data_IF_404465632991
#
_entry.id   IF_404465632991
#
_cell.length_a   1.000
_cell.length_b   1.000
_cell.length_c   1.000
_cell.angle_alpha   90.00
_cell.angle_beta   90.00
_cell.angle_gamma   90.00
#
_symmetry.space_group_name_H-M   'P 1'
#
loop_
_entity.id
_entity.type
_entity.pdbx_description
1 polymer ?
#
# COMPACT_ATOMS: atom_id res chain seq x y z
N UNK A 1 22.66 -4.93 28.73
CA UNK A 1 22.41 -3.70 29.26
C UNK A 1 21.65 -2.85 27.64
N UNK A 2 20.85 -2.30 27.85
CA UNK A 2 19.76 -2.62 26.68
C UNK A 2 20.43 -0.27 26.51
N UNK A 3 21.06 0.30 25.63
CA UNK A 3 20.29 1.64 25.22
C UNK A 3 19.60 2.02 24.26
N UNK A 4 18.66 2.57 24.69
CA UNK A 4 17.54 2.65 24.11
C UNK A 4 17.66 2.95 22.26
N UNK A 5 18.66 3.89 22.04
CA UNK A 5 19.31 4.36 20.96
C UNK A 5 19.88 3.28 19.99
N UNK A 6 20.37 2.21 20.65
CA UNK A 6 21.33 0.84 20.09
C UNK A 6 20.04 0.07 19.51
N UNK A 7 18.84 0.03 20.67
CA UNK A 7 17.99 -0.81 20.28
C UNK A 7 17.31 -0.06 19.05
N UNK A 8 16.54 1.31 18.97
CA UNK A 8 15.90 2.14 17.72
C UNK A 8 16.89 1.35 16.42
N UNK A 9 18.24 1.29 16.66
CA UNK A 9 18.85 1.45 15.26
C UNK A 9 19.21 0.18 15.13
N UNK A 10 18.66 -0.78 15.72
CA UNK A 10 18.50 -2.46 15.35
C UNK A 10 16.87 -2.67 14.56
N UNK A 11 15.81 -1.73 15.69
CA UNK A 11 14.26 -2.27 14.75
C UNK A 11 13.72 -1.02 14.03
N UNK A 12 14.85 -0.55 13.40
CA UNK A 12 14.12 0.68 12.70
C UNK A 12 14.59 0.67 11.60
N UNK A 13 14.38 1.03 10.63
CA UNK A 13 14.97 1.32 9.07
C UNK A 13 13.97 2.58 8.37
N UNK A 14 14.86 3.30 7.33
CA UNK A 14 14.09 4.43 6.74
C UNK A 14 13.63 3.53 5.96
N UNK A 15 11.89 4.50 5.72
CA UNK A 15 10.60 3.81 4.30
C UNK A 15 10.61 5.34 3.87
N UNK A 16 10.56 5.33 2.81
CA UNK A 16 9.84 6.16 1.55
C UNK A 16 8.62 5.68 1.16
N UNK A 17 7.81 6.06 0.97
CA UNK A 17 6.49 5.99 0.02
C UNK A 17 6.22 7.22 -1.21
N UNK A 18 6.10 7.23 -2.23
CA UNK A 18 5.95 7.98 -3.20
C UNK A 18 4.85 7.56 -4.29
N UNK A 19 4.33 8.41 -4.84
CA UNK A 19 3.63 8.22 -6.01
C UNK A 19 3.83 9.69 -6.76
N UNK A 20 3.14 9.58 -8.00
CA UNK A 20 3.14 10.35 -8.69
C UNK A 20 3.02 11.94 -8.22
N UNK A 21 1.73 11.70 -7.56
CA UNK A 21 1.19 13.18 -6.93
C UNK A 21 2.46 13.56 -6.00
N UNK A 22 3.53 12.97 -5.68
CA UNK A 22 4.96 12.73 -4.68
C UNK A 22 4.49 12.33 -3.23
N UNK A 23 5.46 12.79 -1.98
CA UNK A 23 6.12 12.21 -0.85
C UNK A 23 4.68 11.84 0.11
N UNK A 24 4.07 10.75 0.07
CA UNK A 24 3.61 10.37 0.97
C UNK A 24 3.69 10.23 2.19
N UNK A 25 4.88 9.58 2.52
CA UNK A 25 5.82 8.87 4.01
C UNK A 25 7.12 9.31 3.59
N UNK A 26 8.14 9.77 4.15
CA UNK A 26 9.68 9.72 4.83
C UNK A 26 9.87 9.97 5.91
N UNK A 27 10.69 8.81 6.56
CA UNK A 27 10.54 8.70 7.50
C UNK A 27 11.15 6.96 8.41
N UNK A 28 11.28 7.04 9.81
CA UNK A 28 11.83 5.98 9.92
C UNK A 28 10.03 4.81 10.28
N UNK A 29 10.12 3.53 10.19
CA UNK A 29 9.65 2.68 10.45
C UNK A 29 10.42 1.33 10.82
N UNK A 30 9.51 0.73 11.66
CA UNK A 30 10.20 -0.48 12.61
C UNK A 30 9.55 -2.01 11.80
N UNK A 31 8.07 -1.77 10.64
CA UNK A 31 8.23 -2.80 9.97
C UNK A 31 7.01 -2.54 8.71
N UNK A 32 7.15 -3.13 7.51
CA UNK A 32 6.53 -3.05 6.62
C UNK A 32 5.82 -4.38 6.12
N UNK A 33 4.51 -4.31 5.91
CA UNK A 33 3.93 -5.78 5.08
C UNK A 33 3.33 -5.08 4.02
N UNK A 34 3.59 -5.68 2.78
CA UNK A 34 2.83 -5.30 1.72
C UNK A 34 2.23 -6.57 1.14
N UNK A 35 1.28 -6.36 -0.34
CA UNK A 35 1.10 -7.17 -0.80
C UNK A 35 1.34 -6.83 -2.35
N UNK A 36 2.57 -8.37 -2.34
CA UNK A 36 3.41 -8.44 -3.77
C UNK A 36 2.19 -9.41 -4.55
N UNK A 37 2.73 -9.52 -6.11
CA UNK A 37 2.04 -10.33 -7.29
C UNK A 37 2.22 -12.03 -6.60
N UNK A 38 2.93 -12.38 -5.33
CA UNK A 38 3.18 -13.22 -5.52
C UNK A 38 2.93 -13.41 -3.66
N UNK A 39 1.67 -12.48 -3.36
CA UNK A 39 1.36 -12.49 -1.64
C UNK A 39 2.01 -11.83 -0.65
N UNK A 40 1.42 -11.93 0.45
CA UNK A 40 2.02 -10.81 1.52
C UNK A 40 4.07 -10.84 1.97
N UNK A 41 4.09 -9.48 1.72
CA UNK A 41 5.88 -9.88 2.14
C UNK A 41 5.96 -9.01 3.24
N UNK A 42 6.86 -9.84 4.51
CA UNK A 42 7.16 -8.08 5.41
C UNK A 42 8.34 -8.02 5.26
N UNK A 43 8.47 -6.91 5.64
CA UNK A 43 9.86 -6.11 5.61
C UNK A 43 10.14 -5.77 6.87
N UNK A 44 11.36 -5.73 7.81
CA UNK A 44 11.91 -6.16 8.65
C UNK A 44 13.57 -4.90 8.67
N UNK A 45 13.92 -4.57 9.60
CA UNK A 45 15.11 -3.29 9.53
C UNK A 45 16.10 -5.14 9.39
N UNK A 46 17.10 -4.25 8.36
CA UNK A 46 18.52 -5.26 8.06
C UNK A 46 17.78 -6.39 6.85
N UNK A 47 16.80 -6.14 6.57
CA UNK A 47 16.49 -7.06 5.33
C UNK A 47 17.13 -6.72 4.27
N UNK A 48 17.55 -8.44 3.27
CA UNK A 48 18.38 -8.42 2.43
C UNK A 48 17.72 -7.36 1.53
N UNK A 49 18.39 -7.10 0.83
CA UNK A 49 18.18 -6.63 -1.09
C UNK A 49 17.26 -7.20 -1.54
N UNK A 50 15.57 -6.63 -1.83
CA UNK A 50 14.44 -7.50 -2.62
C UNK A 50 13.56 -6.12 -3.30
N UNK A 51 13.71 -6.43 -4.36
CA UNK A 51 12.54 -5.73 -5.71
C UNK A 51 11.21 -6.14 -5.26
N UNK A 52 10.28 -6.33 -5.67
CA UNK A 52 8.97 -6.66 -5.85
C UNK A 52 8.37 -6.39 -6.75
N UNK A 53 6.57 -6.18 -7.35
CA UNK A 53 5.90 -5.61 -8.29
C UNK A 53 4.52 -6.07 -6.76
N UNK A 54 4.23 -4.91 -6.74
CA UNK A 54 2.78 -4.97 -5.82
C UNK A 54 1.58 -4.84 -6.55
N UNK A 55 0.47 -5.49 -5.94
CA UNK A 55 -0.89 -5.57 -6.45
C UNK A 55 -1.53 -4.87 -5.72
N UNK A 56 -3.00 -4.73 -5.87
CA UNK A 56 -3.97 -3.80 -5.65
C UNK A 56 -3.68 -4.66 -4.32
N UNK A 57 -3.97 -4.16 -2.86
CA UNK A 57 -4.09 -4.22 -1.51
C UNK A 57 -3.68 -3.44 -0.31
N UNK A 58 -3.01 -4.02 0.64
CA UNK A 58 -3.19 -3.41 1.49
C UNK A 58 -1.71 -3.13 2.23
N UNK A 59 -1.12 -1.84 2.76
CA UNK A 59 0.33 -1.74 3.12
C UNK A 59 0.06 -1.79 4.76
N UNK A 60 0.83 -2.37 5.91
CA UNK A 60 0.55 -2.26 7.33
C UNK A 60 1.81 -2.19 7.72
N UNK A 61 1.88 -0.30 8.38
CA UNK A 61 3.56 -0.13 8.48
C UNK A 61 3.48 0.33 10.24
N UNK A 62 4.58 -0.21 10.87
CA UNK A 62 4.19 0.19 12.12
C UNK A 62 5.45 1.10 12.04
N UNK A 63 5.01 2.31 12.91
CA UNK A 63 5.83 3.72 12.96
C UNK A 63 5.53 3.94 14.74
N UNK A 64 6.64 3.80 15.18
CA UNK A 64 6.48 4.46 16.67
C UNK A 64 5.32 3.57 17.29
N UNK A 65 5.84 2.56 17.56
CA UNK A 65 4.92 1.63 17.84
C UNK A 65 3.44 1.14 17.52
N UNK A 66 3.13 1.87 17.04
CA UNK A 66 1.48 1.85 16.35
C UNK A 66 1.69 1.24 14.60
N UNK A 67 0.70 0.98 14.60
CA UNK A 67 0.30 0.41 12.95
C UNK A 67 -0.41 1.15 11.94
N UNK A 68 -0.25 1.69 10.98
CA UNK A 68 -0.89 2.14 10.32
C UNK A 68 -1.13 1.56 8.75
N UNK A 69 -1.99 1.93 8.24
CA UNK A 69 -2.42 0.78 7.04
C UNK A 69 -2.70 1.98 5.68
N UNK A 70 -2.30 1.84 4.69
CA UNK A 70 -2.87 2.29 3.61
C UNK A 70 -3.49 1.39 2.64
N UNK A 71 -4.07 2.26 1.68
CA UNK A 71 -4.25 1.52 0.36
C UNK A 71 -3.46 1.54 -0.48
N UNK A 72 -3.08 0.49 -0.95
CA UNK A 72 -1.83 0.56 -2.17
C UNK A 72 -2.43 -0.15 -3.28
N UNK A 73 -2.29 0.77 -4.91
CA UNK A 73 -3.13 0.15 -6.12
C UNK A 73 -2.35 -0.42 -7.03
N UNK A 74 -1.12 -0.01 -6.89
CA UNK A 74 0.17 -1.00 -7.86
C UNK A 74 1.34 -0.43 -7.37
N UNK A 75 2.35 -1.07 -8.00
CA UNK A 75 3.67 -0.65 -8.14
C UNK A 75 5.09 -1.55 -7.69
N UNK A 76 5.97 -0.91 -7.10
CA UNK A 76 7.16 -1.73 -6.26
C UNK A 76 7.39 -1.55 -5.27
N UNK A 77 7.68 -2.37 -4.61
CA UNK A 77 8.68 -2.29 -3.64
C UNK A 77 9.98 -2.41 -3.88
N UNK A 78 10.75 -2.02 -2.85
CA UNK A 78 11.89 -2.20 -3.50
C UNK A 78 13.25 -1.71 -2.16
N UNK A 79 14.15 -2.80 -1.33
CA UNK A 79 14.89 -2.60 -0.56
C UNK A 79 15.96 -2.59 -0.68
N UNK A 80 16.52 -1.36 0.13
CA UNK A 80 18.64 -1.38 -0.67
C UNK A 80 18.91 -1.37 0.99
N UNK A 81 20.36 -1.37 0.75
CA UNK A 81 20.85 -1.78 2.36
C UNK A 81 20.22 0.02 3.14
N UNK A 82 19.97 0.73 2.63
CA UNK A 82 20.11 2.36 3.38
C UNK A 82 18.69 2.38 3.42
N UNK A 83 17.61 1.72 2.30
CA UNK A 83 16.13 2.04 2.83
C UNK A 83 15.22 1.39 2.00
N UNK A 84 14.02 1.20 2.67
CA UNK A 84 12.96 0.76 1.42
C UNK A 84 11.86 1.81 0.98
N UNK A 85 11.99 1.51 0.05
CA UNK A 85 11.28 2.11 -1.13
C UNK A 85 9.77 1.93 -1.72
N UNK A 86 8.70 2.01 -1.60
CA UNK A 86 7.54 2.13 -1.62
C UNK A 86 7.00 3.13 -2.77
N UNK A 87 7.07 2.39 -4.37
CA UNK A 87 6.92 3.61 -5.30
C UNK A 87 5.45 2.94 -5.93
N UNK A 88 4.09 3.90 -5.35
CA UNK A 88 2.77 3.31 -5.95
C UNK A 88 1.88 4.12 -6.87
N UNK A 89 1.25 3.60 -7.76
CA UNK A 89 0.53 4.44 -7.95
C UNK A 89 -0.38 5.55 -7.31
N UNK A 90 -0.99 4.98 -6.56
CA UNK A 90 -1.64 5.42 -5.84
C UNK A 90 -1.41 4.49 -4.28
N UNK A 91 -1.73 5.74 -3.38
CA UNK A 91 -1.41 4.93 -1.60
C UNK A 91 -2.63 6.53 -1.07
N UNK A 92 -2.91 5.54 -0.13
CA UNK A 92 -3.70 6.48 0.35
C UNK A 92 -4.28 5.84 2.27
N UNK A 93 -3.36 6.85 3.20
CA UNK A 93 -3.91 6.06 4.52
C UNK A 93 -5.23 5.96 5.12
N UNK A 94 -5.30 4.80 5.64
CA UNK A 94 -6.91 4.46 5.68
C UNK A 94 -7.94 5.22 6.50
N UNK A 95 -7.11 6.69 7.36
CA UNK A 95 -8.24 7.30 7.84
C UNK A 95 -8.08 8.73 7.18
N UNK A 96 -7.63 8.98 5.75
CA UNK A 96 -7.45 9.93 4.88
C UNK A 96 -8.64 9.16 3.83
N UNK A 97 -9.11 7.93 3.49
CA UNK A 97 -9.61 7.50 2.36
C UNK A 97 -11.52 8.01 2.37
N UNK A 98 -11.73 8.91 1.39
CA UNK A 98 -13.09 9.39 1.47
C UNK A 98 -13.67 8.22 1.06
N UNK A 99 -14.51 7.60 1.75
CA UNK A 99 -15.24 6.05 1.65
C UNK A 99 -16.63 6.37 0.65
N UNK A 100 -16.90 7.54 0.70
CA UNK A 100 -18.52 7.75 -0.49
C UNK A 100 -17.94 7.88 -1.60
N UNK A 101 -16.66 8.62 -1.91
CA UNK A 101 -16.05 8.50 -3.24
C UNK A 101 -15.73 7.22 -3.97
N UNK A 102 -15.32 6.37 -2.92
CA UNK A 102 -15.03 5.12 -2.82
C UNK A 102 -16.04 4.39 -3.24
N UNK A 103 -17.32 4.52 -2.47
CA UNK A 103 -18.34 3.75 -2.94
C UNK A 103 -19.06 3.97 -4.35
N UNK A 104 -19.02 5.70 -4.86
CA UNK A 104 -19.27 5.36 -5.65
C UNK A 104 -18.42 5.40 -7.23
N UNK A 105 -17.28 5.55 -6.71
CA UNK A 105 -16.41 4.31 -7.77
C UNK A 105 -16.78 2.90 -7.87
N UNK A 106 -17.14 2.85 -6.80
CA UNK A 106 -17.35 1.06 -6.90
C UNK A 106 -18.68 0.62 -8.00
N UNK A 107 -19.83 1.78 -7.63
CA UNK A 107 -21.00 1.95 -8.27
C UNK A 107 -20.82 1.50 -9.99
N UNK A 108 -20.05 2.67 -9.92
CA UNK A 108 -19.75 2.95 -11.67
C UNK A 108 -18.90 1.88 -12.25
N UNK A 109 -17.73 1.40 -11.23
CA UNK A 109 -17.28 0.38 -12.46
C UNK A 109 -17.92 -1.33 -12.34
N UNK A 110 -18.77 -1.31 -11.46
CA UNK A 110 -19.84 -2.50 -11.46
C UNK A 110 -20.96 -2.02 -12.47
N UNK A 111 -21.06 -0.68 -12.81
CA UNK A 111 -21.85 -0.47 -14.34
C UNK A 111 -21.43 -0.77 -15.30
N UNK A 112 -20.43 -0.20 -15.55
CA UNK A 112 -19.05 -0.13 -16.83
C UNK A 112 -19.08 -1.81 -17.09
N UNK A 113 -18.79 -2.86 -16.13
CA UNK A 113 -18.85 -3.99 -16.44
C UNK A 113 -19.90 -4.49 -17.30
N UNK A 114 -21.19 -4.54 -16.74
CA UNK A 114 -22.10 -4.50 -17.34
C UNK A 114 -22.44 -3.62 -18.75
N UNK A 115 -22.22 -2.51 -19.05
CA UNK A 115 -21.88 -1.94 -20.26
C UNK A 115 -21.32 -2.75 -20.85
N UNK A 116 -19.65 -3.01 -20.92
CA UNK A 116 -18.89 -3.14 -21.47
C UNK A 116 -18.32 -4.65 -21.64
N UNK A 117 -19.23 -5.48 -21.28
CA UNK A 117 -19.10 -7.06 -20.81
C UNK A 117 -18.52 -7.48 -22.67
N UNK A 118 -19.00 -6.89 -23.55
CA UNK A 118 -18.26 -6.96 -25.08
C UNK A 118 -17.09 -6.71 -25.48
N UNK A 119 -16.64 -5.73 -24.84
CA UNK A 119 -15.35 -4.97 -24.95
C UNK A 119 -14.37 -5.56 -23.84
N UNK A 120 -13.47 -6.39 -24.18
CA UNK A 120 -12.46 -6.87 -23.37
C UNK A 120 -11.45 -5.74 -22.55
N UNK A 121 -10.72 -4.87 -23.51
CA UNK A 121 -9.75 -3.57 -22.82
C UNK A 121 -10.94 -3.11 -22.11
N UNK A 122 -12.37 -2.58 -22.27
CA UNK A 122 -12.88 -1.42 -21.22
C UNK A 122 -13.69 -2.35 -20.29
N UNK A 123 -13.58 -4.15 -20.20
CA UNK A 123 -13.96 -4.76 -19.39
C UNK A 123 -12.63 -4.81 -17.96
N UNK A 124 -11.37 -4.78 -19.04
CA UNK A 124 -10.30 -4.68 -17.82
C UNK A 124 -10.21 -3.90 -17.25
N UNK A 125 -10.11 -2.89 -17.42
CA UNK A 125 -10.01 -1.28 -17.11
C UNK A 125 -10.76 -1.02 -15.80
N UNK A 126 -12.39 -1.58 -16.06
CA UNK A 126 -13.43 -1.66 -15.00
C UNK A 126 -13.45 -2.60 -13.60
N UNK A 127 -12.75 -3.70 -14.24
CA UNK A 127 -12.02 -4.72 -13.16
C UNK A 127 -11.02 -4.11 -11.93
N UNK A 128 -10.56 -3.55 -12.81
CA UNK A 128 -9.30 -3.07 -12.23
C UNK A 128 -9.63 -2.19 -11.19
N UNK A 129 -10.64 -0.99 -11.78
CA UNK A 129 -11.19 0.01 -11.19
C UNK A 129 -12.42 -0.74 -10.25
N UNK A 130 -12.23 -1.89 -10.21
CA UNK A 130 -13.68 -2.01 -8.93
C UNK A 130 -13.26 -2.64 -7.99
N UNK A 131 -11.88 -3.40 -7.91
CA UNK A 131 -11.20 -4.28 -7.09
C UNK A 131 -10.45 -3.33 -6.20
N UNK A 132 -9.47 -1.91 -6.89
CA UNK A 132 -8.52 -0.56 -6.07
C UNK A 132 -10.17 0.43 -5.66
N UNK A 133 -11.19 0.05 -5.67
CA UNK A 133 -12.54 0.93 -4.81
C UNK A 133 -12.94 -0.17 -3.62
N UNK A 134 -12.92 -1.38 -4.05
CA UNK A 134 -13.11 -2.45 -2.79
C UNK A 134 -11.94 -2.41 -2.19
N UNK A 135 -10.57 -2.31 -2.03
CA UNK A 135 -10.22 -2.49 -1.36
C UNK A 135 -10.09 -0.89 -0.68
N UNK A 136 -10.16 -0.07 -1.14
CA UNK A 136 -9.89 1.35 -0.30
C UNK A 136 -11.18 1.15 0.72
N UNK A 137 -12.36 0.57 0.21
CA UNK A 137 -13.79 0.81 1.17
C UNK A 137 -13.27 -0.36 2.35
N UNK A 138 -12.21 -1.19 2.19
CA UNK A 138 -12.18 -1.75 2.94
C UNK A 138 -10.76 -1.79 3.65
N UNK A 139 -10.05 -1.10 3.32
CA UNK A 139 -8.62 -0.45 3.94
C UNK A 139 -9.64 0.16 5.10
N UNK A 140 -9.89 1.75 4.53
CA UNK A 140 -11.07 2.52 5.63
C UNK A 140 -11.43 2.13 6.90
N UNK A 141 -12.23 0.80 6.27
CA UNK A 141 -13.17 0.37 7.51
C UNK A 141 -12.69 -0.77 8.61
N UNK A 142 -10.92 -1.02 8.30
CA UNK A 142 -10.09 -1.95 9.08
C UNK A 142 -9.94 -1.27 10.35
N UNK A 143 -10.60 -2.14 11.95
CA UNK A 143 -10.10 -1.37 12.95
C UNK A 143 -9.23 -2.64 13.51
N UNK A 144 -8.04 -1.31 14.14
CA UNK A 144 -6.54 -1.36 14.94
C UNK A 144 -7.23 -1.81 16.19
#
# INVERSE_FOLDING_TARGET
QHHPERKDDMTEFKLKILTPEGVVYDGMAESVIVRTTVGDKGILAKHEPYVAALTIGQAKIRIDGAVRIGAVSSGIVEVTKDQTSILAQSFEWADEIDVERAEKAKALAEERMKQYKDDQRALDIAEYKLKRAINRINTANIKL
#
